data_IF_523153885545
#
_entry.id   IF_523153885545
#
_cell.length_a   1.000
_cell.length_b   1.000
_cell.length_c   1.000
_cell.angle_alpha   90.00
_cell.angle_beta   90.00
_cell.angle_gamma   90.00
#
_symmetry.space_group_name_H-M   'P 1'
#
loop_
_entity.id
_entity.type
_entity.pdbx_description
1 polymer ?
#
# COMPACT_ATOMS: atom_id res chain seq x y z
N UNK A 1 -4.62 0.55 13.94
CA UNK A 1 -3.51 -0.82 13.95
C UNK A 1 -2.44 -0.56 12.95
N UNK A 2 -3.42 -1.03 11.62
CA UNK A 2 -2.88 -0.95 10.49
C UNK A 2 -1.98 0.38 10.48
N UNK A 3 -2.39 1.66 10.74
CA UNK A 3 -1.45 2.89 11.10
C UNK A 3 -0.49 2.97 11.59
N UNK A 4 -1.05 2.32 12.75
CA UNK A 4 0.86 2.21 13.59
C UNK A 4 2.03 1.47 13.10
N UNK A 5 1.46 0.15 11.85
CA UNK A 5 2.28 -0.46 11.43
C UNK A 5 3.01 0.26 10.75
N UNK A 6 1.89 1.09 9.37
CA UNK A 6 3.05 1.79 8.60
C UNK A 6 3.86 3.01 9.27
N UNK A 7 3.63 3.93 10.32
CA UNK A 7 3.96 4.63 10.89
C UNK A 7 5.63 3.89 11.27
N UNK A 8 5.46 2.80 12.10
CA UNK A 8 6.58 2.25 12.39
C UNK A 8 7.85 2.04 11.12
N UNK A 9 7.02 1.50 10.34
CA UNK A 9 8.11 0.90 9.11
C UNK A 9 7.61 2.19 7.79
N UNK A 10 7.92 3.89 8.77
CA UNK A 10 8.00 4.75 8.03
C UNK A 10 7.28 5.09 6.58
N UNK A 11 5.89 4.23 6.44
CA UNK A 11 5.36 5.13 5.27
C UNK A 11 4.36 5.36 5.36
N UNK A 12 3.53 5.85 4.43
CA UNK A 12 2.64 7.24 4.64
C UNK A 12 1.36 7.06 5.19
N UNK A 13 0.92 7.40 6.14
CA UNK A 13 -0.31 6.82 6.96
C UNK A 13 -1.69 6.62 5.95
N UNK A 14 -1.69 7.35 5.17
CA UNK A 14 -3.21 7.15 3.94
C UNK A 14 -2.86 5.83 2.97
N UNK A 15 -1.75 4.96 3.06
CA UNK A 15 -0.99 4.27 1.94
C UNK A 15 -2.42 2.78 1.61
N UNK A 16 -2.74 2.81 3.36
CA UNK A 16 -4.21 1.75 3.25
C UNK A 16 -5.14 1.98 3.57
N UNK A 17 -6.44 2.87 2.62
CA UNK A 17 -7.36 3.27 3.25
C UNK A 17 -8.56 2.12 3.60
N UNK A 18 -8.32 1.40 4.37
CA UNK A 18 -9.33 0.11 4.79
C UNK A 18 -10.41 0.58 5.40
N UNK A 19 -11.09 -0.43 5.21
CA UNK A 19 -12.57 -0.45 5.83
C UNK A 19 -12.99 -1.79 6.07
N UNK A 20 -13.94 -1.26 7.05
CA UNK A 20 -14.67 -2.39 8.02
C UNK A 20 -13.61 -3.62 8.38
N UNK A 21 -11.97 -3.17 8.76
CA UNK A 21 -11.41 -4.08 9.53
C UNK A 21 -11.46 -5.00 9.98
N UNK A 22 -11.35 -6.13 10.20
CA UNK A 22 -11.58 -7.37 10.49
C UNK A 22 -10.27 -7.78 11.60
N UNK A 23 -9.69 -8.32 11.03
CA UNK A 23 -7.98 -8.37 11.80
C UNK A 23 -6.92 -7.46 11.16
N UNK A 24 -6.11 -7.32 11.65
CA UNK A 24 -4.56 -6.75 11.25
C UNK A 24 -3.58 -7.71 12.13
N UNK A 25 -2.71 -8.39 11.49
CA UNK A 25 -1.98 -9.61 12.28
C UNK A 25 -0.40 -8.63 11.55
N UNK A 26 0.39 -8.62 12.15
CA UNK A 26 1.95 -8.46 12.32
C UNK A 26 3.18 -9.77 12.77
N UNK A 27 3.92 -10.26 12.07
CA UNK A 27 5.00 -11.16 12.80
C UNK A 27 6.27 -10.82 12.71
N UNK A 28 6.73 -9.94 14.14
CA UNK A 28 7.56 -8.64 14.28
C UNK A 28 9.40 -9.75 13.56
N UNK A 29 9.25 -10.93 13.58
CA UNK A 29 10.21 -11.39 13.50
C UNK A 29 10.67 -11.72 11.86
N UNK A 30 9.15 -11.93 11.09
CA UNK A 30 9.47 -11.95 9.74
C UNK A 30 9.22 -10.85 8.89
N UNK A 31 8.85 -9.77 9.56
CA UNK A 31 8.25 -8.70 8.39
C UNK A 31 7.19 -9.06 8.45
N UNK A 32 6.33 -10.04 7.98
CA UNK A 32 4.96 -10.74 7.86
C UNK A 32 3.95 -9.55 8.65
N UNK A 33 2.82 -9.63 7.68
CA UNK A 33 1.31 -8.49 7.72
C UNK A 33 0.47 -8.68 6.87
N UNK A 34 -0.39 -9.16 7.72
CA UNK A 34 -2.00 -9.67 6.83
C UNK A 34 -2.98 -8.43 7.30
N UNK A 35 -3.87 -7.64 6.42
CA UNK A 35 -5.28 -7.28 7.32
C UNK A 35 -6.30 -8.16 6.25
N UNK A 36 -7.29 -8.48 7.01
CA UNK A 36 -8.61 -8.91 6.79
C UNK A 36 -9.86 -8.06 7.00
N UNK A 37 -10.64 -7.84 6.21
CA UNK A 37 -11.56 -6.54 5.63
C UNK A 37 -12.78 -7.69 5.47
N UNK A 38 -13.92 -6.46 6.09
CA UNK A 38 -15.28 -7.43 5.36
C UNK A 38 -15.85 -7.72 3.84
N UNK A 39 -15.07 -6.45 3.17
CA UNK A 39 -15.25 -6.42 1.91
C UNK A 39 -14.48 -5.61 0.75
N UNK A 40 -14.08 -5.64 -0.34
CA UNK A 40 -13.46 -4.82 -1.10
C UNK A 40 -13.63 -3.59 -1.13
N UNK A 41 -12.58 -2.85 -1.03
CA UNK A 41 -12.49 -1.16 -1.08
C UNK A 41 -11.77 -0.79 -2.76
N UNK A 42 -12.77 0.60 -3.02
CA UNK A 42 -12.30 1.02 -3.79
C UNK A 42 -11.85 2.14 -3.60
N UNK A 43 -10.85 3.00 -3.21
CA UNK A 43 -10.29 3.90 -3.45
C UNK A 43 -9.42 4.68 -4.42
N UNK A 44 -9.50 6.58 -4.40
CA UNK A 44 -9.27 7.16 -5.48
C UNK A 44 -8.20 8.24 -4.66
N UNK A 45 -6.83 8.26 -4.72
CA UNK A 45 -5.83 9.38 -4.49
C UNK A 45 -6.01 10.37 -5.54
N UNK A 46 -7.21 11.27 -4.67
CA UNK A 46 -7.26 12.44 -5.50
C UNK A 46 -6.37 13.18 -6.06
N UNK A 47 -4.99 13.74 -5.46
CA UNK A 47 -3.66 14.03 -6.07
C UNK A 47 -2.72 13.52 -7.45
N UNK A 48 -2.97 12.44 -7.31
CA UNK A 48 -2.38 11.66 -8.49
C UNK A 48 -3.67 11.11 -9.28
N UNK A 49 -4.65 11.27 -8.92
CA UNK A 49 -6.19 10.56 -10.24
C UNK A 49 -5.65 9.16 -10.48
N UNK A 50 -5.70 8.22 -9.24
CA UNK A 50 -5.30 7.08 -9.07
C UNK A 50 -6.72 6.28 -8.69
N UNK A 51 -7.07 5.59 -9.21
CA UNK A 51 -7.97 4.49 -8.54
C UNK A 51 -7.03 2.87 -8.16
N UNK A 52 -7.08 2.70 -7.13
CA UNK A 52 -6.72 1.53 -6.17
C UNK A 52 -7.43 1.17 -5.54
N UNK A 53 -7.80 -0.62 -5.29
CA UNK A 53 -8.55 -1.29 -5.15
C UNK A 53 -7.69 -2.47 -4.46
N UNK A 54 -8.94 -2.59 -3.18
CA UNK A 54 -7.72 -3.75 -2.08
C UNK A 54 -8.89 -4.71 -2.03
N UNK A 55 -8.17 -5.67 -1.39
CA UNK A 55 -9.24 -6.86 -1.69
C UNK A 55 -9.34 -6.82 0.28
N UNK A 56 -10.32 -8.13 0.05
CA UNK A 56 -10.91 -9.05 1.87
C UNK A 56 -9.78 -9.17 2.32
N UNK A 57 -8.46 -9.99 1.40
CA UNK A 57 -7.68 -10.20 2.53
C UNK A 57 -6.34 -9.56 1.63
N UNK A 58 -5.04 -8.43 2.23
CA UNK A 58 -4.09 -8.23 1.84
C UNK A 58 -2.76 -8.79 2.51
N UNK A 59 -1.80 -8.94 2.03
CA UNK A 59 -0.68 -9.68 2.89
C UNK A 59 0.47 -8.92 1.74
N UNK A 60 1.88 -8.85 2.90
CA UNK A 60 2.67 -8.74 2.30
C UNK A 60 4.14 -9.11 3.50
N UNK A 61 5.22 -8.18 2.94
CA UNK A 61 6.28 -8.58 4.02
C UNK A 61 6.60 -6.90 4.02
N UNK A 62 6.62 -6.22 5.37
CA UNK A 62 6.86 -4.59 5.50
C UNK A 62 8.38 -4.70 6.08
N UNK A 63 9.36 -3.90 5.78
CA UNK A 63 10.17 -3.35 6.34
C UNK A 63 10.42 -1.88 6.60
N UNK A 64 11.82 -1.27 6.81
CA UNK A 64 11.82 -0.08 7.36
C UNK A 64 11.85 0.49 5.54
N UNK A 65 10.64 1.80 5.54
CA UNK A 65 10.42 2.32 4.40
C UNK A 65 9.36 1.70 2.96
N UNK A 66 9.51 -0.12 3.26
CA UNK A 66 8.55 -0.94 2.15
C UNK A 66 7.77 -1.95 2.79
N UNK A 67 7.47 -2.31 1.43
CA UNK A 67 6.57 -3.47 1.39
C UNK A 67 6.39 -4.21 0.23
N UNK A 68 7.05 -5.32 0.31
CA UNK A 68 6.95 -6.60 -0.63
C UNK A 68 6.09 -7.56 -0.64
N UNK A 69 6.23 -8.38 -2.00
CA UNK A 69 5.27 -9.41 -2.04
C UNK A 69 4.23 -9.32 -1.53
N UNK A 70 2.96 -7.88 -2.01
CA UNK A 70 1.89 -7.44 -1.52
C UNK A 70 1.07 -8.04 -2.57
N UNK A 71 0.10 -8.46 -1.69
CA UNK A 71 -1.23 -9.36 -2.38
C UNK A 71 -2.53 -8.41 -2.10
N UNK A 72 -3.19 -8.82 -2.86
CA UNK A 72 -4.35 -7.93 -2.47
C UNK A 72 -4.97 -6.58 -2.63
N UNK A 73 -4.11 -5.76 -3.61
CA UNK A 73 -3.62 -4.46 -4.15
C UNK A 73 -3.51 -4.49 -5.12
N UNK A 74 -4.27 -3.88 -6.59
CA UNK A 74 -4.26 -3.20 -7.38
C UNK A 74 -4.80 -2.08 -8.17
N UNK A 75 -3.82 -1.26 -8.92
CA UNK A 75 -4.19 -0.30 -9.62
C UNK A 75 -4.59 -0.20 -10.84
N UNK A 76 -5.93 0.77 -11.08
CA UNK A 76 -6.23 0.88 -11.84
C UNK A 76 -5.09 1.83 -13.47
N UNK A 77 -5.16 0.70 -14.10
CA UNK A 77 -4.04 1.50 -15.86
C UNK A 77 -5.28 1.37 -16.75
N UNK A 78 -5.81 2.37 -17.60
CA UNK A 78 -6.75 2.39 -18.47
C UNK A 78 -7.92 1.36 -18.12
N UNK A 79 -7.91 0.24 -18.71
CA UNK A 79 -9.29 -0.30 -18.35
C UNK A 79 -8.70 -1.91 -17.59
N UNK A 80 -7.60 -2.29 -17.26
CA UNK A 80 -6.57 -2.71 -16.61
C UNK A 80 -6.36 -2.81 -15.25
N UNK A 81 -6.75 -3.52 -14.16
CA UNK A 81 -6.26 -3.60 -12.58
C UNK A 81 -4.77 -4.37 -12.50
N UNK A 82 -3.59 -4.23 -12.98
CA UNK A 82 -2.44 -4.75 -12.82
C UNK A 82 -2.46 -4.71 -11.10
N UNK A 83 -1.77 -5.80 -10.57
CA UNK A 83 -1.04 -5.98 -8.96
C UNK A 83 -0.36 -4.84 -8.75
N UNK A 84 0.17 -4.83 -7.68
CA UNK A 84 0.99 -4.02 -7.24
C UNK A 84 1.70 -4.98 -5.77
N UNK A 85 2.84 -4.88 -6.58
CA UNK A 85 3.57 -6.25 -5.42
C UNK A 85 4.50 -5.68 -4.64
N UNK A 86 5.14 -4.23 -5.13
CA UNK A 86 5.90 -3.90 -3.69
C UNK A 86 6.19 -1.84 -4.02
N UNK A 87 5.94 -1.70 -2.69
CA UNK A 87 5.78 -0.58 -2.55
C UNK A 87 7.10 0.06 -1.74
N UNK A 88 7.63 1.18 -2.42
CA UNK A 88 8.65 1.90 -1.25
C UNK A 88 8.90 2.99 -1.04
N UNK A 89 8.94 3.53 -0.66
CA UNK A 89 10.06 5.38 0.05
C UNK A 89 11.54 5.61 -0.15
N UNK A 90 10.98 6.67 -0.70
CA UNK A 90 13.10 6.67 -0.96
C UNK A 90 13.46 6.77 0.71
N UNK A 91 14.97 6.59 0.96
CA UNK A 91 15.72 6.53 1.92
C UNK A 91 17.30 6.86 1.55
N UNK A 92 17.72 7.99 1.13
CA UNK A 92 17.09 9.06 2.02
C UNK A 92 16.05 9.86 1.28
N UNK A 93 14.79 10.30 2.07
CA UNK A 93 14.05 10.88 1.05
C UNK A 93 14.11 11.88 0.46
N UNK A 94 13.45 11.53 -0.80
CA UNK A 94 13.37 12.30 -2.05
C UNK A 94 11.69 13.17 -2.17
N UNK A 95 11.11 12.95 -0.97
CA UNK A 95 9.67 13.10 -1.41
C UNK A 95 8.67 12.03 -2.29
N UNK A 96 9.51 11.12 -2.77
CA UNK A 96 9.22 10.39 -3.81
C UNK A 96 8.93 8.82 -3.21
N UNK A 97 7.57 8.26 -3.34
CA UNK A 97 7.32 6.95 -3.50
C UNK A 97 6.56 6.42 -4.67
N UNK A 98 6.91 5.15 -4.40
CA UNK A 98 7.36 4.01 -5.74
C UNK A 98 6.85 2.72 -5.63
N UNK A 99 5.92 2.50 -6.40
CA UNK A 99 5.03 1.35 -6.88
C UNK A 99 4.96 0.44 -7.61
N UNK A 100 5.72 -0.74 -8.10
CA UNK A 100 6.53 -1.63 -8.64
C UNK A 100 5.10 -2.55 -9.10
N UNK A 101 5.08 -2.87 -10.16
CA UNK A 101 4.11 -4.01 -10.77
C UNK A 101 4.75 -5.67 -10.61
N UNK A 102 4.27 -6.60 -11.12
CA UNK A 102 4.80 -7.91 -11.39
C UNK A 102 5.73 -7.73 -13.00
N UNK A 103 5.02 -6.89 -13.60
CA UNK A 103 5.41 -6.67 -15.10
C UNK A 103 7.07 -5.89 -15.09
N UNK A 104 7.13 -5.30 -14.08
CA UNK A 104 8.29 -4.71 -13.95
C UNK A 104 8.19 -3.38 -14.22
N UNK A 105 6.98 -2.81 -14.49
CA UNK A 105 6.89 -1.83 -14.49
C UNK A 105 6.53 -0.99 -13.02
N UNK A 106 7.31 0.74 -13.01
CA UNK A 106 7.80 0.81 -11.73
C UNK A 106 6.79 2.61 -12.40
N UNK A 107 5.89 2.95 -11.13
CA UNK A 107 5.10 4.18 -10.84
C UNK A 107 5.49 4.87 -9.71
N UNK A 108 6.23 6.45 -10.03
CA UNK A 108 6.64 7.45 -9.16
C UNK A 108 5.81 8.66 -8.67
N UNK A 109 5.52 8.74 -7.52
CA UNK A 109 4.65 9.77 -6.88
C UNK A 109 5.10 10.23 -6.33
N UNK A 110 4.26 11.59 -5.64
CA UNK A 110 4.63 12.34 -4.33
C UNK A 110 3.84 11.84 -3.26
N UNK A 111 4.96 11.43 -1.84
CA UNK A 111 4.60 10.68 -0.61
C UNK A 111 3.85 11.29 -0.34
N UNK A 112 3.28 12.89 -0.41
CA UNK A 112 1.96 13.76 0.38
C UNK A 112 0.68 13.25 -0.77
N UNK A 113 0.59 12.31 -1.87
CA UNK A 113 -0.80 12.08 -2.21
C UNK A 113 -1.34 10.85 -1.36
N UNK A 114 -0.53 10.33 -0.51
CA UNK A 114 -0.52 8.96 0.23
C UNK A 114 -0.97 9.39 1.80
N UNK A 115 -0.71 10.69 1.91
CA UNK A 115 -1.16 11.07 3.51
C UNK A 115 -2.62 10.62 4.36
N UNK A 116 -2.47 10.58 5.42
CA UNK A 116 -4.27 10.41 5.83
C UNK A 116 -4.76 11.39 5.64
N UNK A 117 -6.25 11.05 4.80
CA UNK A 117 -7.47 12.03 4.69
C UNK A 117 -7.25 12.35 2.93
N UNK A 118 -6.78 11.81 2.20
CA UNK A 118 -6.00 12.12 0.93
C UNK A 118 -7.44 10.84 -0.12
#
# INVERSE_FOLDING_TARGET
>A
MAVALLEEFGLPLGLLPLADVIEVGFVRATGYMWIAQRKKVEHQFKKISKQVSYDVEITGYVKAKCIKKLKGVKAKELMLWPPVNEIYVDDPPTGKIHFKSLAGVTKTFPVEAFAAGQ
#
